data_IF_473682648530
#
_entry.id   IF_473682648530
#
_cell.length_a   1.000
_cell.length_b   1.000
_cell.length_c   1.000
_cell.angle_alpha   90.00
_cell.angle_beta   90.00
_cell.angle_gamma   90.00
#
_symmetry.space_group_name_H-M   'P 1'
#
loop_
_entity.id
_entity.type
_entity.pdbx_description
1 polymer ?
#
# COMPACT_ATOMS: atom_id res chain seq x y z
N UNK A 1 -9.96 3.76 -12.69
CA UNK A 1 -10.42 2.70 -12.98
C UNK A 1 -11.88 2.26 -11.85
N UNK A 2 -12.91 2.04 -12.06
CA UNK A 2 -13.86 1.79 -10.98
C UNK A 2 -13.04 0.18 -10.44
N UNK A 3 -13.76 0.08 -9.47
CA UNK A 3 -13.87 -1.65 -8.40
C UNK A 3 -13.34 -2.46 -9.32
N UNK A 4 -12.36 -3.37 -9.28
CA UNK A 4 -12.21 -4.99 -10.34
C UNK A 4 -12.80 -5.86 -8.78
N UNK A 5 -12.71 -7.07 -9.81
CA UNK A 5 -12.68 -8.25 -9.16
C UNK A 5 -11.38 -8.71 -8.53
N UNK A 6 -11.04 -9.37 -8.06
CA UNK A 6 -10.13 -10.32 -7.40
C UNK A 6 -8.96 -11.15 -8.66
N UNK A 7 -9.95 -11.29 -9.37
CA UNK A 7 -9.71 -12.07 -10.99
C UNK A 7 -8.90 -11.30 -11.90
N UNK A 8 -8.86 -9.96 -11.27
CA UNK A 8 -8.09 -8.97 -12.49
C UNK A 8 -7.05 -8.46 -11.95
N UNK A 9 -6.81 -8.76 -10.18
CA UNK A 9 -5.18 -8.28 -9.99
C UNK A 9 -3.97 -8.71 -10.64
N UNK A 10 -4.36 -9.69 -11.41
CA UNK A 10 -3.02 -9.62 -12.30
C UNK A 10 -2.48 -8.69 -12.78
N UNK A 11 -3.71 -8.46 -14.11
CA UNK A 11 -3.82 -8.10 -15.17
C UNK A 11 -3.75 -6.10 -14.58
N UNK A 12 -3.85 -5.97 -13.39
CA UNK A 12 -3.78 -4.46 -13.08
C UNK A 12 -2.39 -4.06 -12.74
N UNK A 13 -1.56 -4.97 -11.82
CA UNK A 13 -0.19 -4.68 -11.42
C UNK A 13 0.68 -5.00 -13.27
N UNK A 14 0.45 -6.00 -14.30
CA UNK A 14 1.05 -6.18 -14.86
C UNK A 14 0.94 -4.72 -15.74
N UNK A 15 -0.04 -4.18 -15.98
CA UNK A 15 0.09 -2.80 -16.30
C UNK A 15 0.31 -1.10 -16.12
N UNK A 16 0.29 -1.28 -14.40
CA UNK A 16 0.33 -0.61 -13.59
C UNK A 16 0.39 -0.69 -12.30
N UNK A 17 -0.35 0.38 -11.35
CA UNK A 17 -0.73 0.23 -9.66
C UNK A 17 -2.73 -0.88 -9.70
N UNK A 18 -2.35 -1.22 -8.26
CA UNK A 18 -3.54 -1.66 -7.85
C UNK A 18 -3.97 -1.34 -6.89
N UNK A 19 -4.64 -0.73 -6.30
CA UNK A 19 -5.26 -0.90 -4.66
C UNK A 19 -6.13 -2.16 -4.09
N UNK A 20 -6.20 -2.25 -2.91
CA UNK A 20 -6.77 -3.14 -2.58
C UNK A 20 -7.12 -2.42 -1.24
N UNK A 21 -8.55 -2.41 -0.81
CA UNK A 21 -9.31 -1.13 0.26
C UNK A 21 -10.11 -2.22 0.98
N UNK A 22 -8.72 -2.94 2.54
CA UNK A 22 -9.50 -4.13 3.27
C UNK A 22 -9.97 -3.36 4.04
N UNK A 23 -11.49 -4.40 4.87
CA UNK A 23 -11.65 -3.99 6.28
C UNK A 23 -10.17 -4.42 7.09
N UNK A 24 -9.94 -3.65 8.42
CA UNK A 24 -8.48 -3.48 8.91
C UNK A 24 -8.67 -4.78 10.02
N UNK A 25 -10.30 -5.38 10.02
CA UNK A 25 -10.74 -6.79 11.31
C UNK A 25 -10.45 -7.56 10.60
N UNK A 26 -10.32 -8.19 8.93
CA UNK A 26 -10.50 -9.37 8.38
C UNK A 26 -9.58 -9.37 7.58
N UNK A 27 -8.60 -10.79 7.62
CA UNK A 27 -7.73 -11.28 6.64
C UNK A 27 -7.72 -11.02 5.71
N UNK A 28 -8.97 -10.81 4.42
CA UNK A 28 -8.96 -11.57 3.22
C UNK A 28 -8.30 -10.74 2.46
N UNK A 29 -7.87 -9.05 2.49
CA UNK A 29 -7.35 -7.85 1.84
C UNK A 29 -5.75 -8.06 2.58
N UNK A 30 -5.79 -9.04 2.78
CA UNK A 30 -4.00 -8.92 3.82
C UNK A 30 -3.74 -10.02 3.05
N UNK A 31 -4.51 -11.66 3.11
CA UNK A 31 -4.25 -12.70 2.21
C UNK A 31 -4.10 -12.36 0.98
N UNK A 32 -4.62 -11.32 0.11
CA UNK A 32 -4.96 -11.03 -1.04
C UNK A 32 -3.38 -10.27 -1.30
N UNK A 33 -2.78 -9.70 -0.83
CA UNK A 33 -1.70 -8.81 -1.00
C UNK A 33 -0.45 -9.67 -0.87
N UNK A 34 -0.27 -10.20 0.55
CA UNK A 34 0.88 -11.79 0.24
C UNK A 34 0.67 -12.54 -0.61
N UNK A 35 -0.43 -12.85 -1.24
CA UNK A 35 -0.10 -13.54 -2.57
C UNK A 35 0.02 -13.15 -4.10
N UNK A 36 -0.23 -11.92 -4.17
CA UNK A 36 0.45 -10.88 -5.19
C UNK A 36 1.88 -10.91 -4.77
N UNK A 37 2.54 -10.15 -3.35
CA UNK A 37 3.85 -10.20 -3.29
C UNK A 37 4.77 -11.66 -3.76
N UNK A 38 3.97 -11.95 -2.88
CA UNK A 38 4.99 -13.68 -3.08
C UNK A 38 4.72 -14.36 -4.67
N UNK A 39 3.59 -14.12 -5.64
CA UNK A 39 3.46 -13.86 -7.23
C UNK A 39 4.54 -13.81 -7.87
N UNK A 40 5.47 -12.74 -7.01
CA UNK A 40 6.58 -11.48 -7.79
C UNK A 40 5.93 -10.45 -8.86
N UNK A 41 4.74 -10.23 -8.48
CA UNK A 41 4.11 -8.79 -9.58
C UNK A 41 4.43 -7.65 -9.12
N UNK A 42 4.27 -7.68 -7.65
CA UNK A 42 4.54 -6.43 -7.19
C UNK A 42 5.60 -6.01 -6.63
N UNK A 43 6.41 -4.34 -7.38
CA UNK A 43 7.34 -4.05 -7.88
C UNK A 43 7.38 -3.29 -6.40
N UNK A 44 6.34 -2.56 -5.92
CA UNK A 44 6.71 -1.49 -5.09
C UNK A 44 5.07 -1.37 -4.07
N UNK A 45 5.26 -1.98 -2.97
CA UNK A 45 4.34 -1.84 -1.86
C UNK A 45 4.02 -0.65 -0.99
N UNK A 46 2.76 0.02 -1.06
CA UNK A 46 2.84 0.88 -0.36
C UNK A 46 1.76 0.60 0.84
N UNK A 47 1.99 1.35 2.02
CA UNK A 47 0.74 0.66 2.99
C UNK A 47 -0.08 2.29 3.66
N UNK A 48 -0.98 1.81 4.69
CA UNK A 48 -1.44 3.11 5.19
C UNK A 48 -1.08 3.14 6.83
N UNK A 49 0.29 3.65 6.65
CA UNK A 49 1.21 3.60 8.02
C UNK A 49 1.99 5.19 7.63
N UNK A 50 1.70 6.35 8.54
CA UNK A 50 2.57 7.45 8.40
C UNK A 50 3.85 7.17 8.99
N UNK A 51 4.99 8.23 7.91
CA UNK A 51 6.47 7.83 8.04
C UNK A 51 6.75 8.30 9.21
N UNK A 52 6.26 9.42 9.54
CA UNK A 52 6.65 10.37 10.62
C UNK A 52 6.28 9.14 11.90
N UNK A 53 5.80 8.31 12.31
CA UNK A 53 5.84 7.51 13.10
C UNK A 53 6.15 6.13 13.23
N UNK A 54 6.40 5.45 11.99
CA UNK A 54 7.08 4.38 11.81
C UNK A 54 8.43 4.45 10.98
N UNK A 55 8.88 5.48 10.25
CA UNK A 55 10.06 5.55 9.22
C UNK A 55 10.82 4.63 9.52
N UNK A 56 11.38 5.18 10.97
CA UNK A 56 12.78 4.20 11.64
C UNK A 56 12.24 3.09 12.16
N UNK A 57 11.16 2.48 12.42
CA UNK A 57 10.90 1.23 12.58
C UNK A 57 10.68 0.64 11.01
N UNK A 58 10.45 0.83 10.31
CA UNK A 58 10.21 0.76 8.43
C UNK A 58 11.94 0.30 8.44
N UNK A 59 13.12 1.45 8.42
CA UNK A 59 13.87 1.69 8.35
C UNK A 59 14.78 0.20 8.69
N UNK A 60 14.71 0.16 9.73
CA UNK A 60 15.16 -1.16 10.53
C UNK A 60 14.69 -2.42 10.05
N UNK A 61 13.76 -2.85 10.03
CA UNK A 61 13.27 -3.81 9.25
C UNK A 61 13.85 -4.15 7.53
N UNK A 62 13.85 -3.53 6.84
CA UNK A 62 14.40 -2.93 5.45
C UNK A 62 15.72 -3.26 5.99
N UNK A 63 16.86 -2.97 6.82
CA UNK A 63 17.82 -3.19 6.93
C UNK A 63 18.63 -4.40 7.42
N UNK A 64 17.50 -5.17 8.22
CA UNK A 64 17.67 -6.60 8.47
C UNK A 64 16.96 -7.03 7.67
N UNK A 65 15.97 -7.68 6.55
CA UNK A 65 15.80 -8.01 5.68
C UNK A 65 17.15 -8.13 4.18
N UNK A 66 17.54 -6.75 4.24
CA UNK A 66 18.61 -6.61 3.50
C UNK A 66 20.00 -7.22 3.53
N UNK A 67 20.38 -7.64 5.12
CA UNK A 67 21.52 -7.91 5.84
C UNK A 67 20.73 -9.87 5.64
N UNK A 68 20.27 -10.23 5.06
CA UNK A 68 19.47 -11.79 5.02
C UNK A 68 18.97 -12.51 5.89
N UNK A 69 18.26 -11.43 7.04
CA UNK A 69 17.57 -11.50 8.61
C UNK A 69 16.71 -12.98 7.71
N UNK A 70 16.11 -13.52 9.21
CA UNK A 70 15.03 -14.67 9.17
C UNK A 70 13.36 -13.79 8.74
N UNK A 71 12.63 -14.89 8.75
CA UNK A 71 11.47 -14.10 8.41
C UNK A 71 10.92 -14.06 9.96
N UNK A 72 11.02 -14.57 11.00
CA UNK A 72 10.87 -13.89 11.92
C UNK A 72 11.58 -13.08 13.05
N UNK A 73 12.83 -12.20 12.43
CA UNK A 73 13.48 -11.34 12.39
C UNK A 73 13.20 -9.90 12.14
N UNK A 74 12.84 -10.25 10.82
CA UNK A 74 12.01 -9.07 9.95
C UNK A 74 10.86 -8.59 9.96
N UNK A 75 9.90 -9.88 11.01
CA UNK A 75 8.57 -9.14 11.43
C UNK A 75 8.67 -8.62 12.70
N UNK A 76 9.60 -8.88 13.44
CA UNK A 76 9.75 -8.59 14.92
C UNK A 76 9.92 -7.27 14.28
N UNK A 77 11.12 -6.87 13.69
CA UNK A 77 11.42 -5.19 13.45
C UNK A 77 10.21 -4.49 12.92
N UNK A 78 9.46 -4.89 12.30
CA UNK A 78 8.57 -4.16 11.25
C UNK A 78 7.25 -3.52 11.60
N UNK A 79 6.83 -2.81 11.31
CA UNK A 79 5.76 -2.00 12.36
C UNK A 79 4.45 -2.66 11.87
N UNK A 80 3.32 -2.47 13.22
CA UNK A 80 2.02 -3.00 13.22
C UNK A 80 1.07 -2.39 12.82
N UNK A 81 1.05 -0.73 12.27
CA UNK A 81 -0.24 -0.59 12.84
C UNK A 81 -1.24 0.03 13.82
N UNK A 82 -1.00 -1.40 14.51
CA UNK A 82 -1.51 -1.63 15.74
C UNK A 82 -3.62 -0.81 16.64
N UNK A 83 -4.09 0.05 15.29
CA UNK A 83 -5.54 0.27 15.29
C UNK A 83 -6.45 -0.97 15.57
N UNK A 84 -6.36 -2.31 14.99
CA UNK A 84 -7.21 -3.07 14.68
C UNK A 84 -6.40 -4.60 15.01
N UNK A 85 -7.24 -5.44 15.47
CA UNK A 85 -6.72 -6.91 15.63
C UNK A 85 -7.44 -7.77 14.30
N UNK A 86 -6.80 -8.29 13.72
CA UNK A 86 -7.10 -8.74 12.15
C UNK A 86 -5.59 -10.16 12.91
N UNK A 87 -6.23 -11.49 12.15
CA UNK A 87 -5.90 -12.74 12.12
C UNK A 87 -4.21 -12.38 11.13
N UNK A 88 -4.05 -11.98 10.38
CA UNK A 88 -2.87 -11.03 9.28
C UNK A 88 -2.68 -10.28 9.78
N UNK A 89 -1.63 -9.75 10.51
CA UNK A 89 -0.98 -8.86 10.99
C UNK A 89 -0.49 -7.58 9.89
N UNK A 90 -0.14 -6.09 9.67
CA UNK A 90 0.39 -5.37 8.83
C UNK A 90 1.76 -6.33 8.83
N UNK A 91 2.41 -6.03 9.73
CA UNK A 91 3.71 -7.21 9.95
C UNK A 91 4.06 -8.28 8.83
N UNK A 92 2.78 -9.25 8.90
CA UNK A 92 3.14 -9.89 7.92
C UNK A 92 3.12 -9.68 6.18
N UNK A 93 2.67 -8.80 6.16
CA UNK A 93 2.62 -8.10 4.65
C UNK A 93 3.45 -7.37 4.23
N UNK A 94 3.94 -6.72 5.12
CA UNK A 94 5.46 -6.04 4.63
C UNK A 94 6.56 -7.16 5.12
N UNK A 95 6.42 -8.26 5.84
CA UNK A 95 7.75 -9.41 5.90
C UNK A 95 7.53 -10.03 4.49
N UNK A 96 6.15 -10.15 4.25
CA UNK A 96 6.42 -10.53 3.02
C UNK A 96 7.17 -10.17 1.64
N UNK A 97 6.95 -8.86 1.70
CA UNK A 97 7.50 -7.70 0.73
C UNK A 97 8.85 -7.94 0.99
N UNK A 98 9.35 -7.59 2.23
CA UNK A 98 10.81 -7.17 2.56
C UNK A 98 11.74 -8.38 2.74
N UNK A 99 10.99 -9.70 2.50
CA UNK A 99 11.78 -11.15 2.56
C UNK A 99 12.36 -11.48 1.05
N UNK A 100 11.31 -10.84 0.03
CA UNK A 100 11.65 -11.41 -1.40
C UNK A 100 12.22 -10.04 -2.02
N UNK A 101 12.56 -8.87 -1.22
CA UNK A 101 13.35 -7.55 -1.51
C UNK A 101 12.25 -6.26 -2.31
N UNK A 102 10.99 -6.74 -2.31
CA UNK A 102 9.79 -5.57 -2.62
C UNK A 102 10.33 -4.60 -1.31
N UNK A 103 10.17 -3.37 -2.07
CA UNK A 103 10.45 -1.99 -1.51
C UNK A 103 8.93 -1.77 -1.15
N UNK A 104 9.15 -1.20 0.47
CA UNK A 104 7.56 -0.91 1.13
C UNK A 104 7.81 0.37 1.69
N UNK A 105 6.67 1.10 1.05
CA UNK A 105 6.77 3.05 1.48
C UNK A 105 5.50 3.33 2.29
N UNK A 106 5.35 3.94 3.53
CA UNK A 106 4.90 4.34 4.51
C UNK A 106 4.42 6.16 3.79
N UNK A 107 3.27 5.56 3.14
CA UNK A 107 2.23 6.51 2.03
C UNK A 107 1.20 7.37 2.77
N UNK A 108 1.00 7.07 4.01
CA UNK A 108 -0.09 7.98 4.66
C UNK A 108 0.67 9.69 5.58
N UNK A 109 -0.53 10.17 5.52
CA UNK A 109 0.12 11.46 6.41
C UNK A 109 -0.75 11.06 8.06
N UNK A 110 0.24 11.61 9.29
CA UNK A 110 0.02 11.72 9.92
C UNK A 110 -1.38 12.22 10.75
N UNK A 111 -2.60 12.32 10.39
CA UNK A 111 -3.77 12.94 10.41
C UNK A 111 -4.94 11.84 10.80
N UNK A 112 -5.49 11.56 11.63
CA UNK A 112 -6.44 10.63 11.77
C UNK A 112 -7.83 11.48 10.65
N UNK A 113 -8.20 10.02 9.68
CA UNK A 113 -9.58 10.81 9.00
C UNK A 113 -10.71 10.80 9.79
N UNK A 114 -10.84 11.78 10.31
CA UNK A 114 -11.90 12.59 11.64
C UNK A 114 -12.55 13.02 11.01
N UNK A 115 -12.17 14.20 9.58
CA UNK A 115 -13.03 14.68 8.96
C UNK A 115 -12.95 14.65 7.53
N UNK A 116 -13.88 15.66 7.11
CA UNK A 116 -13.27 15.91 5.14
C UNK A 116 -11.98 16.43 5.06
N UNK A 117 -11.41 17.49 5.30
CA UNK A 117 -10.15 17.97 4.88
C UNK A 117 -9.17 16.88 5.45
N UNK A 118 -9.22 15.91 5.90
CA UNK A 118 -8.25 15.03 6.49
C UNK A 118 -7.68 14.04 5.65
N UNK A 119 -8.99 13.39 4.92
CA UNK A 119 -8.77 12.72 3.92
C UNK A 119 -7.93 13.60 2.42
N UNK A 120 -8.19 14.79 2.66
CA UNK A 120 -7.96 14.93 1.50
C UNK A 120 -5.91 15.72 1.48
N UNK A 121 -5.82 15.79 3.04
CA UNK A 121 -4.22 16.13 3.35
C UNK A 121 -3.77 14.32 2.97
N UNK A 122 -4.13 13.37 3.76
CA UNK A 122 -3.95 11.93 3.63
C UNK A 122 -3.86 11.68 2.23
N UNK A 123 -4.85 11.72 1.06
CA UNK A 123 -4.72 11.01 -0.27
C UNK A 123 -3.65 12.19 -0.98
N UNK A 124 -3.17 13.70 -0.49
CA UNK A 124 -2.18 14.25 -1.08
C UNK A 124 -0.21 13.82 -0.77
N UNK A 125 -0.45 12.84 0.31
CA UNK A 125 0.51 12.26 0.82
C UNK A 125 0.45 11.58 0.26
N UNK A 126 -0.45 10.53 0.10
CA UNK A 126 -0.08 9.05 -0.98
C UNK A 126 -0.03 9.29 -2.11
N UNK A 127 -0.39 10.19 -3.12
CA UNK A 127 0.21 10.94 -4.26
C UNK A 127 1.35 11.51 -4.14
N UNK A 128 1.79 11.92 -3.47
CA UNK A 128 3.32 13.04 -2.96
C UNK A 128 4.57 11.33 -2.94
N UNK A 129 3.95 10.55 -2.42
CA UNK A 129 4.72 9.16 -2.09
C UNK A 129 4.56 8.62 -3.43
N UNK A 130 3.81 8.09 -4.20
CA UNK A 130 3.87 7.15 -5.35
C UNK A 130 4.40 7.93 -6.29
N UNK A 131 4.37 9.86 -6.94
CA UNK A 131 4.85 10.16 -7.83
C UNK A 131 6.58 10.70 -7.65
N UNK A 132 7.11 10.22 -6.27
CA UNK A 132 8.44 10.17 -5.96
C UNK A 132 8.79 8.73 -6.50
N UNK A 133 8.11 7.72 -5.91
CA UNK A 133 8.31 6.70 -6.24
C UNK A 133 8.96 6.01 -7.71
N UNK A 134 7.38 6.74 -8.48
CA UNK A 134 7.36 6.28 -9.59
C UNK A 134 7.91 7.53 -11.01
N UNK A 135 8.31 8.43 -10.18
CA UNK A 135 9.36 9.42 -10.92
C UNK A 135 8.81 10.11 -11.91
N UNK A 136 7.16 10.70 -11.79
CA UNK A 136 5.86 11.38 -12.26
C UNK A 136 6.09 13.02 -12.04
N UNK A 137 6.61 13.71 -12.25
CA UNK A 137 6.97 15.32 -11.91
C UNK A 137 5.50 15.81 -12.50
N UNK A 138 5.45 16.80 -11.27
CA UNK A 138 4.65 18.08 -11.85
C UNK A 138 3.16 17.97 -10.90
N UNK A 139 2.55 18.88 -10.98
CA UNK A 139 1.27 19.07 -10.21
C UNK A 139 0.20 18.74 -11.00
N UNK A 140 0.59 18.34 -11.75
CA UNK A 140 -0.84 17.05 -12.89
C UNK A 140 -1.35 16.03 -11.89
N UNK A 141 -2.42 15.37 -11.56
CA UNK A 141 -2.42 13.94 -11.34
C UNK A 141 -1.22 12.65 -12.02
N UNK A 142 -0.86 11.93 -10.46
CA UNK A 142 0.10 11.05 -11.41
C UNK A 142 -1.09 9.74 -12.00
N UNK A 143 -0.82 8.95 -12.75
CA UNK A 143 -1.04 7.93 -13.68
C UNK A 143 -0.92 6.81 -12.90
N UNK A 144 -1.86 6.07 -12.80
CA UNK A 144 -2.25 4.36 -11.96
C UNK A 144 -1.48 4.04 -13.18
N UNK A 145 -1.91 3.76 -14.36
CA UNK A 145 -1.60 2.78 -15.83
C UNK A 145 -0.20 3.44 -16.29
N UNK A 146 0.68 2.84 -16.76
CA UNK A 146 1.93 2.97 -17.22
C UNK A 146 3.39 1.95 -16.62
N UNK A 147 4.20 2.17 -17.71
CA UNK A 147 5.30 1.24 -17.33
C UNK A 147 6.13 1.66 -15.55
N UNK A 148 5.74 2.72 -15.53
CA UNK A 148 6.02 3.62 -14.37
C UNK A 148 5.44 3.38 -13.23
N UNK A 149 4.35 2.40 -13.26
CA UNK A 149 3.50 2.32 -12.66
C UNK A 149 3.40 0.69 -11.83
N UNK A 150 3.64 0.00 -12.97
CA UNK A 150 3.82 -1.08 -12.88
C UNK A 150 4.47 -1.77 -12.05
N UNK A 151 3.57 -2.65 -11.26
CA UNK A 151 3.57 -3.57 -9.84
C UNK A 151 3.28 -3.00 -8.42
N UNK A 152 3.17 -1.37 -8.51
CA UNK A 152 2.83 -1.17 -7.40
C UNK A 152 1.37 -1.65 -7.01
N UNK A 153 1.70 -1.62 -5.75
CA UNK A 153 0.51 -2.43 -4.89
C UNK A 153 0.15 -1.45 -3.84
N UNK A 154 -1.46 -0.78 -3.18
CA UNK A 154 -1.36 0.04 -2.22
C UNK A 154 -2.52 -1.09 -1.34
N UNK A 155 -2.26 -1.28 -0.15
CA UNK A 155 -2.86 -2.08 0.78
C UNK A 155 -3.31 -0.09 1.60
N UNK A 156 -4.81 -0.89 1.82
CA UNK A 156 -5.44 0.80 2.41
C UNK A 156 -6.42 0.52 2.77
N UNK A 157 -7.31 0.90 3.88
CA UNK A 157 -8.80 0.53 4.56
C UNK A 157 -9.34 1.13 3.40
N UNK A 158 -11.13 0.47 3.42
CA UNK A 158 -11.66 0.54 2.03
C UNK A 158 -12.17 2.03 1.83
N UNK A 159 -12.45 2.55 2.82
CA UNK A 159 -12.67 4.12 2.86
C UNK A 159 -11.85 5.04 2.06
N UNK A 160 -11.33 4.29 1.28
CA UNK A 160 -10.05 5.45 0.78
C UNK A 160 -10.06 5.31 -0.77
N UNK A 161 -10.99 4.52 -1.25
CA UNK A 161 -11.69 3.79 -2.50
C UNK A 161 -12.89 4.14 -3.12
N UNK A 162 -13.83 4.63 -2.11
CA UNK A 162 -14.86 4.94 -1.99
C UNK A 162 -15.36 6.07 -1.58
N UNK A 163 -16.93 6.24 -1.98
CA UNK A 163 -17.40 7.84 -2.31
C UNK A 163 -16.51 9.05 -2.62
N UNK A 164 -17.28 10.40 -2.38
CA UNK A 164 -17.16 11.54 -3.10
C UNK A 164 -15.45 12.37 -2.80
N UNK A 165 -14.72 11.42 -1.85
CA UNK A 165 -12.83 11.20 -1.75
C UNK A 165 -12.09 10.14 -1.73
N UNK A 166 -12.38 9.32 -3.13
CA UNK A 166 -11.89 8.15 -3.26
C UNK A 166 -10.23 8.34 -3.58
N UNK A 167 -9.53 7.67 -3.66
CA UNK A 167 -8.02 8.16 -4.36
C UNK A 167 -7.87 8.14 -5.54
N UNK A 168 -8.92 7.58 -6.37
CA UNK A 168 -8.88 7.60 -8.13
C UNK A 168 -9.04 8.98 -8.35
N UNK A 169 -9.96 9.92 -7.92
CA UNK A 169 -9.11 11.34 -7.37
C UNK A 169 -7.91 12.13 -7.81
N UNK A 170 -7.45 11.90 -7.11
CA UNK A 170 -5.91 12.06 -6.73
C UNK A 170 -4.78 11.31 -7.73
N UNK A 171 -5.20 9.84 -8.15
CA UNK A 171 -4.44 8.84 -8.71
C UNK A 171 -5.98 8.60 -9.94
N UNK A 172 -5.59 9.37 -11.01
CA UNK A 172 -6.32 8.69 -11.76
C UNK A 172 -6.25 7.39 -12.09
N UNK A 173 -7.26 6.96 -12.68
CA UNK A 173 -7.42 5.56 -13.13
C UNK A 173 -7.09 4.57 -12.53
N UNK A 174 -6.73 5.03 -10.96
CA UNK A 174 -6.10 3.80 -9.97
C UNK A 174 -7.22 2.32 -9.89
N UNK A 175 -6.88 0.94 -10.53
CA UNK A 175 -8.15 0.15 -10.20
C UNK A 175 -8.02 0.04 -8.38
N UNK A 176 -9.03 -0.66 -8.00
CA UNK A 176 -9.25 -1.39 -6.68
C UNK A 176 -9.72 -2.27 -6.21
N UNK A 177 -9.62 -3.09 -5.29
CA UNK A 177 -10.44 -4.50 -5.26
C UNK A 177 -10.96 -4.24 -4.01
N UNK A 178 -11.88 -4.21 -4.04
CA UNK A 178 -12.63 -4.20 -1.94
C UNK A 178 -12.50 -5.55 -1.60
N UNK A 179 -12.19 -5.37 -0.05
CA UNK A 179 -12.41 -6.94 0.18
C UNK A 179 -12.87 -6.43 1.83
N UNK A 180 -14.01 -7.13 1.84
CA UNK A 180 -14.75 -7.15 3.18
C UNK A 180 -14.10 -7.78 4.38
#
# INVERSE_FOLDING_TARGET
>A
MPQVHDSSAWWCLENGALGIGEDHTQPEGRQLAIDLIDSGLVTHLFIELADAHYGGVLANAQQIATNGGTRQQIQAACPDGNLFVCPISLKQVITAALKIGVPVHLADHPIMASRSGDFQRRHNSILQTFRTVTNQPGPGAAQAVGPASVGCLFLWGGAHFEGGRALDIFIPGLPFIMMG
#
